data_IF_252858029231
#
_entry.id   IF_252858029231
#
_cell.length_a   1.000
_cell.length_b   1.000
_cell.length_c   1.000
_cell.angle_alpha   90.00
_cell.angle_beta   90.00
_cell.angle_gamma   90.00
#
_symmetry.space_group_name_H-M   'P 1'
#
loop_
_entity.id
_entity.type
_entity.pdbx_description
1 polymer ?
#
# COMPACT_ATOMS: atom_id res chain seq x y z
N UNK A 1 -19.94 36.31 -51.00
CA UNK A 1 -20.62 35.38 -50.13
C UNK A 1 -19.53 35.49 -48.87
N UNK A 2 -20.31 35.59 -47.72
CA UNK A 2 -19.49 35.62 -46.44
C UNK A 2 -19.45 34.34 -45.78
N UNK A 3 -18.58 33.81 -44.82
CA UNK A 3 -18.62 32.56 -44.79
C UNK A 3 -18.72 33.08 -43.11
N UNK A 4 -19.90 32.47 -42.48
CA UNK A 4 -20.16 32.77 -41.09
C UNK A 4 -19.68 31.83 -40.17
N UNK A 5 -18.15 32.92 -39.42
CA UNK A 5 -17.73 32.13 -38.60
C UNK A 5 -18.47 31.70 -36.87
N UNK A 6 -18.50 30.86 -36.87
CA UNK A 6 -19.59 30.31 -35.49
C UNK A 6 -18.55 30.01 -33.89
N UNK A 7 -18.65 31.03 -33.14
CA UNK A 7 -18.36 31.17 -32.24
C UNK A 7 -18.60 30.39 -31.09
N UNK A 8 -18.34 29.34 -30.96
CA UNK A 8 -19.08 28.51 -29.63
C UNK A 8 -18.24 29.42 -28.05
N UNK A 9 -19.17 30.07 -27.34
CA UNK A 9 -19.05 30.13 -26.06
C UNK A 9 -18.78 28.84 -25.40
N UNK A 10 -18.06 29.02 -24.74
CA UNK A 10 -18.12 27.72 -23.43
C UNK A 10 -19.00 28.66 -22.31
N UNK A 11 -19.88 27.87 -21.46
CA UNK A 11 -20.72 27.99 -20.45
C UNK A 11 -19.47 28.17 -19.02
N UNK A 12 -19.28 29.43 -19.23
CA UNK A 12 -18.19 30.00 -17.35
C UNK A 12 -19.33 29.41 -15.90
N UNK A 13 -18.63 29.24 -15.01
CA UNK A 13 -19.18 28.72 -14.10
C UNK A 13 -19.05 26.79 -13.95
N UNK A 14 -17.24 26.42 -13.96
CA UNK A 14 -17.14 25.59 -13.04
C UNK A 14 -16.44 26.04 -11.72
N UNK A 15 -17.76 25.51 -10.64
CA UNK A 15 -17.27 26.09 -9.20
C UNK A 15 -15.26 25.39 -8.81
N UNK A 16 -14.56 25.68 -9.12
CA UNK A 16 -13.11 25.32 -8.90
C UNK A 16 -12.94 25.12 -7.02
N UNK A 17 -13.83 25.38 -6.18
CA UNK A 17 -13.84 25.17 -4.96
C UNK A 17 -14.58 23.86 -4.14
N UNK A 18 -15.37 23.46 -5.22
CA UNK A 18 -16.65 22.16 -4.65
C UNK A 18 -15.23 20.36 -5.20
N UNK A 19 -14.10 21.04 -6.32
CA UNK A 19 -13.36 19.56 -6.17
C UNK A 19 -11.48 19.86 -5.38
N UNK A 20 -12.16 20.75 -4.48
CA UNK A 20 -10.88 20.48 -3.12
C UNK A 20 -11.92 21.01 -1.87
N UNK A 21 -12.32 19.92 -1.20
CA UNK A 21 -11.22 19.43 0.19
C UNK A 21 -12.09 18.83 0.84
N UNK A 22 -11.66 17.26 0.87
CA UNK A 22 -11.32 16.07 1.86
C UNK A 22 -10.08 16.14 1.39
N UNK A 23 -9.48 16.06 0.30
CA UNK A 23 -7.67 15.40 -0.23
C UNK A 23 -7.34 16.36 0.50
N UNK A 24 -7.05 17.77 1.04
CA UNK A 24 -6.09 18.39 1.40
C UNK A 24 -5.70 17.98 2.87
N UNK A 25 -7.15 17.83 4.05
CA UNK A 25 -6.91 17.12 5.10
C UNK A 25 -5.99 15.58 5.36
N UNK A 26 -6.50 14.65 4.70
CA UNK A 26 -5.54 13.91 4.16
C UNK A 26 -3.96 13.69 3.92
N UNK A 27 -3.79 15.15 2.78
CA UNK A 27 -2.51 15.04 2.65
C UNK A 27 -1.61 16.29 3.31
N UNK A 28 -2.40 17.19 4.24
CA UNK A 28 -1.83 17.38 5.25
C UNK A 28 -1.83 16.84 6.60
N UNK A 29 -2.65 15.45 6.99
CA UNK A 29 -2.40 14.24 7.90
C UNK A 29 -0.81 13.42 7.50
N UNK A 30 -0.81 13.45 5.81
CA UNK A 30 0.44 12.98 5.50
C UNK A 30 1.65 13.99 5.43
N UNK A 31 1.57 14.72 5.29
CA UNK A 31 2.28 15.69 5.09
C UNK A 31 3.15 16.18 6.82
N UNK A 32 2.20 16.61 7.55
CA UNK A 32 2.44 16.24 8.81
C UNK A 32 3.66 15.26 9.44
N UNK A 33 3.20 13.90 8.87
CA UNK A 33 3.57 12.82 9.04
C UNK A 33 5.16 12.67 8.13
N UNK A 34 5.24 13.32 7.36
CA UNK A 34 6.36 13.67 5.98
C UNK A 34 7.57 14.12 6.76
N UNK A 35 6.44 15.26 7.13
CA UNK A 35 7.78 16.54 7.98
C UNK A 35 8.55 15.70 9.52
N UNK A 36 7.81 14.53 9.81
CA UNK A 36 8.51 14.41 11.25
C UNK A 36 9.14 12.93 10.99
N UNK A 37 9.95 13.01 10.42
CA UNK A 37 11.39 12.20 10.28
C UNK A 37 12.64 12.97 10.11
N UNK A 38 13.27 13.66 11.42
CA UNK A 38 15.23 13.90 10.99
C UNK A 38 15.69 12.89 11.78
N UNK A 39 16.65 12.35 11.05
CA UNK A 39 18.17 11.62 10.97
C UNK A 39 18.04 10.01 10.56
N UNK A 40 19.35 9.80 9.55
CA UNK A 40 19.95 9.02 8.55
C UNK A 40 18.68 8.50 7.48
N UNK A 41 18.73 9.19 6.48
CA UNK A 41 18.97 8.60 4.56
C UNK A 41 18.02 7.40 4.65
N UNK A 42 17.15 7.70 5.00
CA UNK A 42 16.16 6.73 4.08
C UNK A 42 15.73 7.26 2.69
N UNK A 43 15.64 6.21 1.90
CA UNK A 43 15.42 6.15 0.39
C UNK A 43 13.92 6.44 -0.45
N UNK A 44 13.46 5.99 0.67
CA UNK A 44 12.17 5.90 0.15
C UNK A 44 10.71 6.14 0.99
N UNK A 45 10.05 6.53 1.24
CA UNK A 45 8.70 7.07 1.84
C UNK A 45 8.02 5.58 2.01
N UNK A 46 7.82 5.32 3.70
CA UNK A 46 6.94 4.48 3.91
C UNK A 46 5.12 5.01 3.86
N UNK A 47 4.61 3.74 4.18
CA UNK A 47 2.90 4.28 3.72
C UNK A 47 2.44 2.98 4.57
N UNK A 48 1.81 3.68 6.07
CA UNK A 48 1.49 2.82 7.24
C UNK A 48 0.07 2.26 6.28
N UNK A 49 -0.10 0.80 6.80
CA UNK A 49 -0.92 -0.06 6.32
C UNK A 49 -1.52 -1.04 7.19
N UNK A 50 -2.27 -1.70 7.49
CA UNK A 50 -2.88 -2.96 8.03
C UNK A 50 -3.74 -3.88 7.04
N UNK A 51 -2.72 -3.89 5.91
CA UNK A 51 -3.77 -5.09 4.88
C UNK A 51 -3.18 -6.50 5.53
N UNK A 52 -3.35 -7.30 4.93
CA UNK A 52 -2.90 -9.02 5.29
C UNK A 52 -1.93 -8.90 4.10
N UNK A 53 -0.54 -10.31 4.59
CA UNK A 53 -0.10 -10.58 4.02
C UNK A 53 0.32 -11.69 3.97
N UNK A 54 0.70 -12.73 2.98
CA UNK A 54 0.81 -13.83 3.02
C UNK A 54 2.66 -14.12 2.89
N UNK A 55 3.86 -15.03 3.90
CA UNK A 55 5.16 -15.25 3.53
C UNK A 55 5.29 -16.80 3.93
N UNK A 56 6.33 -17.25 2.72
CA UNK A 56 7.55 -18.30 3.19
C UNK A 56 8.57 -17.58 3.22
N UNK A 57 9.26 -18.12 4.46
CA UNK A 57 10.71 -18.12 4.92
C UNK A 57 11.52 -18.81 4.30
N UNK A 58 12.78 -18.61 3.58
CA UNK A 58 13.80 -19.87 3.32
C UNK A 58 14.01 -19.94 1.30
N UNK A 59 15.39 -20.55 0.99
CA UNK A 59 14.67 -20.79 -0.45
C UNK A 59 14.64 -22.26 -0.77
N UNK A 60 14.18 -22.92 -1.70
CA UNK A 60 13.68 -23.94 -2.31
C UNK A 60 14.44 -25.68 -1.67
N UNK A 61 15.19 -25.38 -0.72
CA UNK A 61 16.38 -26.44 -0.26
C UNK A 61 16.18 -26.83 1.13
N UNK A 62 15.92 -25.52 2.01
CA UNK A 62 15.64 -25.99 3.55
C UNK A 62 14.22 -26.28 3.32
N UNK A 63 13.71 -26.48 4.31
CA UNK A 63 12.54 -27.23 4.78
C UNK A 63 11.86 -25.80 5.30
N UNK A 64 10.64 -25.53 4.03
CA UNK A 64 9.70 -24.35 4.38
C UNK A 64 9.47 -24.33 5.98
N UNK A 65 9.94 -22.91 6.64
CA UNK A 65 10.24 -22.84 7.64
C UNK A 65 8.77 -21.79 8.24
N UNK A 66 7.43 -22.40 7.90
CA UNK A 66 6.26 -22.26 8.50
C UNK A 66 5.56 -21.34 7.95
N UNK A 67 4.06 -21.60 7.38
CA UNK A 67 3.48 -20.94 6.94
C UNK A 67 2.84 -20.41 7.98
N UNK A 68 3.03 -18.80 8.71
CA UNK A 68 2.81 -17.98 9.44
C UNK A 68 1.12 -18.07 9.23
N UNK A 69 0.43 -17.07 9.81
CA UNK A 69 -0.60 -17.08 9.46
C UNK A 69 -0.98 -15.63 8.83
N UNK A 70 -1.87 -15.33 8.13
CA UNK A 70 -2.17 -13.90 7.35
C UNK A 70 -1.58 -12.85 8.05
N UNK A 71 -0.55 -12.62 8.52
CA UNK A 71 -0.06 -11.43 9.12
C UNK A 71 -0.19 -10.38 8.42
N UNK A 72 0.22 -9.19 9.22
CA UNK A 72 -0.17 -7.38 8.80
C UNK A 72 0.86 -6.74 8.18
N UNK A 73 0.85 -6.18 7.36
CA UNK A 73 1.74 -4.93 7.22
C UNK A 73 1.69 -4.12 8.39
N UNK A 74 2.77 -3.49 8.42
CA UNK A 74 2.21 -2.54 9.43
C UNK A 74 3.28 -1.24 8.48
N UNK A 75 3.93 -1.35 7.60
CA UNK A 75 4.09 -0.22 6.41
C UNK A 75 4.79 -0.72 5.22
N UNK A 76 4.66 -0.10 4.13
CA UNK A 76 5.51 -0.35 2.42
C UNK A 76 5.75 0.71 1.90
N UNK A 77 7.20 0.48 1.34
CA UNK A 77 7.62 1.22 0.55
C UNK A 77 7.97 0.68 -0.91
N UNK A 78 8.50 1.59 -1.59
CA UNK A 78 9.17 1.33 -2.95
C UNK A 78 10.78 -0.05 -2.32
N UNK A 79 11.28 0.49 -1.73
CA UNK A 79 12.34 -0.47 -1.24
C UNK A 79 11.83 -1.71 -0.60
N UNK A 80 11.02 -2.09 0.09
CA UNK A 80 10.57 -2.88 0.85
C UNK A 80 9.47 -2.96 2.04
N UNK A 81 9.23 -3.48 2.94
CA UNK A 81 7.80 -3.66 3.71
C UNK A 81 8.00 -4.11 5.31
N UNK A 82 7.40 -3.86 5.98
CA UNK A 82 7.63 -4.05 7.85
C UNK A 82 6.31 -5.03 7.66
N UNK A 83 6.08 -6.06 8.78
CA UNK A 83 4.98 -6.88 9.29
C UNK A 83 5.17 -6.68 10.50
N UNK A 84 3.93 -7.35 11.36
CA UNK A 84 4.04 -8.23 12.48
C UNK A 84 4.45 -9.79 12.07
N UNK A 85 5.28 -10.41 13.19
CA UNK A 85 5.64 -11.89 13.09
C UNK A 85 5.52 -12.18 14.56
N UNK A 86 4.51 -13.80 14.83
CA UNK A 86 4.31 -14.31 16.45
C UNK A 86 5.69 -14.71 16.24
N UNK A 87 6.54 -14.75 15.68
CA UNK A 87 7.93 -16.09 16.22
C UNK A 87 9.28 -14.66 15.24
N UNK A 88 10.41 -14.56 15.99
CA UNK A 88 11.63 -14.17 15.41
C UNK A 88 12.31 -14.68 13.87
N UNK A 89 12.34 -13.44 13.10
CA UNK A 89 12.44 -13.93 11.62
C UNK A 89 14.42 -13.74 11.65
N UNK A 90 14.82 -14.62 11.25
CA UNK A 90 16.87 -14.29 10.84
C UNK A 90 16.61 -13.49 10.15
N UNK A 91 17.61 -12.36 10.49
CA UNK A 91 18.15 -11.33 9.39
C UNK A 91 19.07 -11.75 8.29
N UNK A 92 18.71 -11.58 6.90
CA UNK A 92 18.88 -12.37 6.08
C UNK A 92 18.36 -13.48 5.48
N UNK A 93 17.65 -13.42 5.76
CA UNK A 93 16.69 -14.97 5.47
C UNK A 93 15.95 -14.67 4.46
N UNK A 94 15.96 -15.22 3.19
CA UNK A 94 15.31 -14.91 2.19
C UNK A 94 13.58 -15.55 2.42
N UNK A 95 12.91 -14.16 1.71
CA UNK A 95 11.97 -14.00 1.77
C UNK A 95 10.35 -14.30 0.81
N UNK A 96 9.84 -14.97 0.86
CA UNK A 96 8.64 -14.74 -0.43
C UNK A 96 7.42 -14.46 -0.02
N UNK A 97 7.54 -13.03 -0.72
CA UNK A 97 5.76 -12.09 0.00
C UNK A 97 4.84 -12.31 -1.24
N UNK A 98 2.98 -12.37 -0.76
CA UNK A 98 2.13 -12.55 -1.68
C UNK A 98 1.06 -11.33 -0.90
N UNK A 99 0.70 -10.70 -1.47
CA UNK A 99 0.23 -9.09 -0.76
C UNK A 99 -1.27 -9.42 -1.86
N UNK A 100 -2.71 -9.86 -1.21
CA UNK A 100 -3.64 -10.50 -1.91
C UNK A 100 -4.54 -8.82 -2.26
N UNK A 101 -4.31 -8.30 -2.35
CA UNK A 101 -4.68 -6.42 -3.44
C UNK A 101 -4.81 -6.35 -4.86
N UNK A 102 -4.34 -7.61 -5.38
CA UNK A 102 -5.30 -7.57 -6.99
C UNK A 102 -5.22 -9.06 -7.23
N UNK A 103 -5.53 -9.06 -8.68
CA UNK A 103 -5.28 -10.30 -9.15
C UNK A 103 -4.77 -10.50 -10.24
N UNK A 104 -3.43 -10.74 -11.14
CA UNK A 104 -2.75 -12.31 -9.80
C UNK A 104 -1.96 -11.13 -8.37
N UNK A 105 -2.22 -12.18 -7.15
CA UNK A 105 -1.87 -11.22 -6.56
C UNK A 105 0.08 -10.52 -6.59
N UNK A 106 -0.01 -9.38 -5.37
CA UNK A 106 1.14 -8.71 -5.91
C UNK A 106 2.18 -9.58 -5.43
N UNK A 107 3.49 -10.12 -6.12
CA UNK A 107 4.59 -10.94 -5.11
C UNK A 107 5.79 -10.22 -5.36
N UNK A 108 6.36 -10.59 -4.23
CA UNK A 108 7.85 -9.80 -3.94
C UNK A 108 8.91 -10.85 -3.42
N UNK A 109 9.79 -10.82 -4.00
CA UNK A 109 11.18 -11.61 -3.24
C UNK A 109 11.96 -10.43 -2.35
N UNK A 110 12.61 -10.86 -1.89
CA UNK A 110 13.07 -10.52 -0.67
C UNK A 110 14.52 -10.66 0.54
N UNK A 111 15.07 -10.31 1.20
CA UNK A 111 15.90 -10.61 2.49
C UNK A 111 15.01 -9.89 3.88
N UNK A 112 14.97 -10.43 4.72
CA UNK A 112 15.04 -9.97 6.15
C UNK A 112 16.10 -8.93 6.35
N UNK A 113 15.63 -7.77 6.39
CA UNK A 113 16.27 -6.64 6.48
C UNK A 113 17.24 -6.43 8.12
N UNK A 114 16.09 -7.14 8.85
CA UNK A 114 16.05 -6.38 10.39
C UNK A 114 14.68 -7.30 11.03
N UNK A 115 15.02 -7.83 12.27
CA UNK A 115 13.67 -8.34 12.82
C UNK A 115 13.71 -7.48 14.55
N UNK A 116 12.48 -7.36 15.10
CA UNK A 116 12.71 -6.47 16.85
C UNK A 116 11.69 -6.66 17.42
N UNK A 117 11.89 -7.40 18.41
CA UNK A 117 10.55 -7.74 19.72
C UNK A 117 9.84 -6.48 19.67
N UNK A 118 8.27 -6.47 20.07
CA UNK A 118 7.62 -5.17 19.98
C UNK A 118 6.35 -5.59 20.63
N UNK A 119 6.56 -5.67 21.85
CA UNK A 119 5.65 -6.25 23.12
C UNK A 119 5.54 -8.01 22.74
N UNK A 120 4.18 -8.56 22.62
CA UNK A 120 4.48 -10.06 22.11
C UNK A 120 4.68 -10.41 20.63
N UNK A 121 5.12 -9.83 19.94
CA UNK A 121 5.62 -10.34 18.74
C UNK A 121 6.80 -9.41 18.08
N UNK A 122 6.88 -9.96 16.68
CA UNK A 122 7.85 -9.25 16.19
C UNK A 122 7.82 -8.27 15.07
N UNK A 123 8.62 -7.15 15.17
CA UNK A 123 8.32 -6.35 13.44
C UNK A 123 9.92 -7.13 12.63
N UNK A 124 9.28 -7.05 11.75
CA UNK A 124 10.13 -7.68 10.60
C UNK A 124 10.37 -6.80 9.33
N UNK A 125 11.31 -6.12 9.38
CA UNK A 125 11.45 -5.51 7.94
C UNK A 125 12.05 -6.28 6.76
N UNK A 126 12.21 -6.19 5.43
CA UNK A 126 11.78 -7.13 4.33
C UNK A 126 12.38 -5.29 3.44
N UNK A 127 13.73 -5.99 2.52
CA UNK A 127 14.69 -5.35 1.87
C UNK A 127 13.74 -6.36 0.39
N UNK A 128 13.17 -5.18 -0.55
CA UNK A 128 12.74 -6.14 -1.74
C UNK A 128 14.18 -6.47 -3.04
N UNK A 129 13.86 -7.35 -3.42
CA UNK A 129 14.69 -7.86 -4.51
C UNK A 129 14.72 -6.34 -6.56
N UNK A 130 15.43 -6.46 -6.46
CA UNK A 130 15.54 -5.67 -7.76
C UNK A 130 14.44 -5.67 -8.47
N UNK A 131 14.05 -6.72 -8.73
CA UNK A 131 12.54 -6.98 -9.62
C UNK A 131 11.47 -6.74 -8.72
N UNK A 132 11.37 -6.65 -7.85
CA UNK A 132 10.36 -6.77 -6.94
C UNK A 132 10.33 -5.20 -6.33
N UNK A 133 11.12 -4.13 -6.80
CA UNK A 133 11.94 -2.98 -5.98
C UNK A 133 10.58 -2.10 -7.65
N UNK A 134 11.19 -2.99 -8.47
CA UNK A 134 10.63 -1.93 -10.15
C UNK A 134 9.19 -2.57 -9.98
N UNK A 135 8.21 -3.46 -9.42
CA UNK A 135 6.68 -3.03 -9.37
C UNK A 135 6.26 -2.81 -8.43
N UNK A 136 6.45 -2.44 -7.43
CA UNK A 136 6.33 -2.48 -6.04
C UNK A 136 5.72 -1.07 -6.09
N UNK A 137 5.73 0.62 -7.19
CA UNK A 137 5.33 1.33 -7.25
C UNK A 137 3.92 1.42 -7.37
N UNK A 138 3.47 0.05 -7.82
CA UNK A 138 1.98 -0.17 -8.29
C UNK A 138 1.44 -0.46 -6.88
N UNK A 139 1.63 -1.74 -6.18
CA UNK A 139 1.27 -1.94 -5.14
C UNK A 139 1.25 -0.94 -4.03
N UNK A 140 2.35 0.29 -4.00
CA UNK A 140 2.05 1.05 -3.02
C UNK A 140 0.72 2.17 -3.63
N UNK A 141 0.99 1.87 -4.75
CA UNK A 141 -0.58 3.07 -4.95
C UNK A 141 -1.63 1.94 -4.91
N UNK A 142 -1.68 0.56 -4.76
CA UNK A 142 -2.90 0.07 -4.43
C UNK A 142 -3.68 0.02 -2.87
N UNK A 143 -2.05 0.34 -2.82
CA UNK A 143 -2.55 0.95 -0.59
C UNK A 143 -3.21 1.82 -0.53
N UNK A 144 -2.79 3.36 -1.20
CA UNK A 144 -3.66 3.77 -1.06
C UNK A 144 -4.67 4.20 -1.54
N UNK A 145 -5.47 3.86 -2.73
CA UNK A 145 -6.33 3.63 -3.15
C UNK A 145 -7.42 2.37 -1.70
N UNK A 146 -6.76 1.80 -1.05
CA UNK A 146 -7.81 0.64 -0.60
C UNK A 146 -7.90 1.86 0.72
N UNK A 147 -7.01 2.62 0.97
CA UNK A 147 -6.85 3.42 2.41
C UNK A 147 -8.28 4.42 2.22
N UNK A 148 -8.05 5.38 0.56
CA UNK A 148 -9.07 6.46 0.59
C UNK A 148 -10.24 5.64 0.12
N UNK A 149 -10.23 4.28 -0.40
CA UNK A 149 -11.63 3.91 -0.50
C UNK A 149 -12.58 3.46 0.86
N UNK A 150 -11.58 3.69 2.30
CA UNK A 150 -11.85 2.61 3.69
C UNK A 150 -12.48 4.19 4.12
N UNK A 151 -11.92 6.12 3.67
CA UNK A 151 -11.98 6.96 3.99
C UNK A 151 -13.47 7.13 3.57
N UNK A 152 -13.68 7.14 2.06
CA UNK A 152 -14.38 7.26 1.58
C UNK A 152 -15.86 6.46 1.96
N UNK A 153 -16.20 5.70 2.18
CA UNK A 153 -16.55 4.76 2.81
C UNK A 153 -17.66 5.44 4.04
N UNK A 154 -16.33 5.44 5.08
CA UNK A 154 -16.75 6.28 6.43
C UNK A 154 -17.27 7.64 5.96
N UNK A 155 -16.92 8.40 5.26
CA UNK A 155 -17.49 9.53 4.82
C UNK A 155 -18.96 9.54 4.06
N UNK A 156 -19.13 8.69 3.22
CA UNK A 156 -20.42 8.57 2.84
C UNK A 156 -21.49 8.09 2.80
N UNK A 157 -20.90 6.60 3.33
CA UNK A 157 -21.93 6.08 3.93
C UNK A 157 -21.92 5.66 5.39
N UNK A 158 -20.68 6.17 6.50
CA UNK A 158 -20.86 6.15 7.94
C UNK A 158 -20.14 4.66 8.29
N UNK A 159 -19.90 3.86 7.11
CA UNK A 159 -19.34 2.67 7.67
C UNK A 159 -17.92 2.64 7.48
N UNK A 160 -17.55 1.99 9.48
CA UNK A 160 -16.09 1.87 9.81
C UNK A 160 -15.36 0.42 9.13
N UNK A 161 -14.51 0.61 8.25
CA UNK A 161 -13.37 -0.71 7.80
C UNK A 161 -12.48 -0.69 8.27
N UNK A 162 -12.06 -2.12 9.06
CA UNK A 162 -10.53 -2.36 9.03
C UNK A 162 -9.76 -2.08 7.37
N UNK A 163 -8.33 -1.75 7.25
CA UNK A 163 -7.92 -2.20 5.98
C UNK A 163 -7.96 -3.71 5.38
N UNK A 164 -8.53 -4.79 6.29
CA UNK A 164 -8.41 -5.55 5.67
C UNK A 164 -9.97 -5.96 5.16
N UNK A 165 -10.96 -5.37 5.83
CA UNK A 165 -12.26 -5.30 4.92
C UNK A 165 -12.21 -4.29 3.69
N UNK A 166 -11.16 -2.80 3.54
CA UNK A 166 -11.08 -2.52 2.91
C UNK A 166 -10.76 -3.24 1.83
N UNK A 167 -9.67 -3.98 2.17
CA UNK A 167 -8.80 -4.54 0.40
C UNK A 167 -9.71 -5.60 0.24
N UNK A 168 -10.64 -6.07 0.99
CA UNK A 168 -11.68 -7.36 0.54
C UNK A 168 -12.86 -6.42 -0.17
N UNK A 169 -13.33 -5.84 0.04
CA UNK A 169 -14.35 -5.12 -0.59
C UNK A 169 -13.79 -4.16 -2.06
N UNK A 170 -12.42 -3.56 -2.03
CA UNK A 170 -11.77 -3.02 -3.14
C UNK A 170 -11.15 -3.95 -3.98
N UNK A 171 -10.85 -5.11 -4.09
CA UNK A 171 -10.34 -6.21 -4.64
C UNK A 171 -11.93 -7.02 -5.29
N UNK A 172 -13.13 -7.03 -4.49
CA UNK A 172 -14.12 -7.44 -5.14
C UNK A 172 -15.03 -6.38 -6.20
N UNK A 173 -14.78 -5.36 -5.79
CA UNK A 173 -15.15 -3.82 -6.62
C UNK A 173 -14.44 -3.82 -7.86
N UNK A 174 -13.23 -3.80 -7.61
CA UNK A 174 -12.37 -3.01 -9.11
C UNK A 174 -11.69 -4.31 -9.56
N UNK A 175 -11.09 -5.41 -9.18
CA UNK A 175 -11.15 -6.92 -9.53
C UNK A 175 -11.09 -7.13 -11.28
N UNK A 176 -12.04 -6.62 -11.53
CA UNK A 176 -12.41 -7.05 -13.12
C UNK A 176 -11.77 -5.71 -13.95
N UNK A 177 -11.19 -4.88 -13.16
CA UNK A 177 -10.45 -3.23 -14.15
C UNK A 177 -9.24 -3.22 -13.94
N UNK A 178 -8.46 -4.25 -13.77
CA UNK A 178 -6.97 -4.46 -13.76
C UNK A 178 -6.70 -4.55 -14.79
N UNK A 179 -6.12 -3.75 -15.77
CA UNK A 179 -4.74 -3.72 -16.80
C UNK A 179 -3.94 -5.11 -16.86
N UNK A 180 -4.05 -5.77 -17.86
CA UNK A 180 -3.01 -7.15 -18.18
C UNK A 180 -1.82 -6.62 -18.28
#
# INVERSE_FOLDING_TARGET
MATKSVSKQLPANWDMSLLVEPWLHWYSYWTNWFLASDDSMRQFIRHPSDIPIQYVLGSDNELPVEHGNSERLKDVSRGGLCFAAERPVRRGTPIHIEIPIQSPPYRAEGLVAWCRPEGDHFAVGVQFNEPSTRFSVRMVEQVCHIEHYRTKVMHEEGRELSSQDAAREWVEKYAAEFPN
#
